data_IF_526360802463
#
_entry.id   IF_526360802463
#
_cell.length_a   1.000
_cell.length_b   1.000
_cell.length_c   1.000
_cell.angle_alpha   90.00
_cell.angle_beta   90.00
_cell.angle_gamma   90.00
#
_symmetry.space_group_name_H-M   'P 1'
#
loop_
_entity.id
_entity.type
_entity.pdbx_description
1 polymer ?
#
# COMPACT_ATOMS: atom_id res chain seq x y z
N UNK A 1 27.50 -3.82 7.94
CA UNK A 1 27.40 -3.38 6.79
C UNK A 1 26.28 -3.18 6.33
N UNK A 2 26.35 -1.81 5.21
CA UNK A 2 25.43 -0.66 4.63
C UNK A 2 24.86 -2.13 3.31
N UNK A 3 23.83 -1.91 3.26
CA UNK A 3 22.98 -2.98 2.31
C UNK A 3 22.54 -1.61 1.06
N UNK A 4 22.46 -0.46 1.51
CA UNK A 4 22.43 0.19 0.07
C UNK A 4 23.57 0.40 -0.62
N UNK A 5 23.72 -0.65 -1.14
CA UNK A 5 25.61 -0.36 -1.90
C UNK A 5 25.63 0.54 -2.77
N UNK A 6 24.56 1.40 -3.29
CA UNK A 6 25.22 1.93 -3.74
C UNK A 6 24.06 3.40 -3.48
N UNK A 7 25.17 4.04 -2.83
CA UNK A 7 24.86 5.93 -2.71
C UNK A 7 24.44 6.55 -4.34
N UNK A 8 23.76 7.46 -4.34
CA UNK A 8 23.47 8.06 -5.91
C UNK A 8 24.84 8.84 -6.24
N UNK A 9 25.05 8.26 -7.30
CA UNK A 9 26.39 9.47 -8.25
C UNK A 9 25.68 10.69 -8.21
N UNK A 10 26.73 12.05 -8.40
CA UNK A 10 25.97 13.11 -8.16
C UNK A 10 25.78 13.47 -9.45
N UNK A 11 26.36 12.81 -10.82
CA UNK A 11 25.48 13.50 -11.89
C UNK A 11 23.59 13.01 -12.14
N UNK A 12 23.26 11.89 -11.69
CA UNK A 12 21.98 11.04 -11.69
C UNK A 12 20.85 12.01 -10.60
N UNK A 13 21.63 12.93 -9.80
CA UNK A 13 21.01 13.20 -8.84
C UNK A 13 20.68 14.81 -9.72
N UNK A 14 21.46 15.43 -10.73
CA UNK A 14 21.31 16.96 -10.95
C UNK A 14 20.60 16.46 -12.27
N UNK A 15 20.28 15.23 -12.94
CA UNK A 15 19.02 14.85 -13.99
C UNK A 15 17.83 14.77 -13.51
N UNK A 16 17.62 14.61 -12.15
CA UNK A 16 15.98 13.95 -11.58
C UNK A 16 15.34 12.83 -12.53
N UNK A 17 16.59 11.98 -13.38
CA UNK A 17 15.51 11.36 -13.91
C UNK A 17 15.21 9.93 -12.89
N UNK A 18 15.75 10.00 -11.99
CA UNK A 18 15.61 8.85 -11.14
C UNK A 18 14.23 9.28 -9.99
N UNK A 19 14.42 10.24 -9.97
CA UNK A 19 13.19 10.89 -8.95
C UNK A 19 11.52 11.04 -10.20
N UNK A 20 12.12 11.39 -11.26
CA UNK A 20 11.13 11.65 -12.31
C UNK A 20 10.21 9.94 -12.45
N UNK A 21 11.05 8.83 -12.49
CA UNK A 21 11.18 7.55 -12.99
C UNK A 21 10.71 6.64 -11.56
N UNK A 22 11.23 7.39 -10.62
CA UNK A 22 11.02 7.07 -9.32
C UNK A 22 9.74 7.66 -8.76
N UNK A 23 8.36 7.56 -8.92
CA UNK A 23 7.15 7.89 -8.31
C UNK A 23 7.21 6.51 -7.02
N UNK A 24 8.11 7.44 -5.94
CA UNK A 24 7.64 6.91 -4.54
C UNK A 24 5.78 8.09 -4.91
N UNK A 25 4.97 6.98 -5.16
CA UNK A 25 3.39 7.83 -5.06
C UNK A 25 3.34 7.48 -3.30
N UNK A 26 3.32 8.84 -2.75
CA UNK A 26 2.97 9.26 -1.82
C UNK A 26 2.50 7.93 -1.06
N UNK A 27 3.10 7.02 0.15
CA UNK A 27 2.62 5.94 0.59
C UNK A 27 0.99 6.70 1.44
N UNK A 28 0.88 7.63 2.01
CA UNK A 28 -0.57 8.39 1.96
C UNK A 28 -1.08 7.96 0.74
N UNK A 29 -0.86 8.43 -0.08
CA UNK A 29 -1.89 8.87 -1.20
C UNK A 29 -2.13 6.75 -1.66
N UNK A 30 -0.73 6.28 -1.58
CA UNK A 30 -1.26 4.57 -1.95
C UNK A 30 -2.02 4.24 -0.82
N UNK A 31 -2.25 4.34 0.59
CA UNK A 31 -2.89 3.72 1.46
C UNK A 31 -4.09 4.03 0.96
N UNK A 32 -4.51 5.28 0.61
CA UNK A 32 -5.66 5.47 0.33
C UNK A 32 -6.24 5.32 -0.93
N UNK A 33 -5.62 5.08 -2.03
CA UNK A 33 -6.13 4.38 -3.50
C UNK A 33 -6.09 2.85 -3.76
N UNK A 34 -5.17 2.30 -2.92
CA UNK A 34 -4.77 0.86 -2.94
C UNK A 34 -5.40 0.05 -1.64
N UNK A 35 -5.58 0.76 -0.53
CA UNK A 35 -5.61 0.14 0.84
C UNK A 35 -4.75 -0.55 1.30
N UNK A 36 -4.93 -0.53 2.98
CA UNK A 36 -3.93 -0.86 3.88
C UNK A 36 -3.10 -2.44 3.68
N UNK A 37 -4.56 -3.38 3.17
CA UNK A 37 -4.20 -4.16 3.11
C UNK A 37 -2.79 -4.27 1.81
N UNK A 38 -2.89 -3.99 0.85
CA UNK A 38 -2.08 -3.80 -0.30
C UNK A 38 -0.73 -3.13 0.06
N UNK A 39 -0.87 -1.94 0.90
CA UNK A 39 0.42 -1.23 1.62
C UNK A 39 1.07 -2.12 2.31
N UNK A 40 0.58 -2.96 3.13
CA UNK A 40 1.31 -4.22 3.94
C UNK A 40 2.08 -5.03 3.34
N UNK A 41 1.16 -5.69 2.25
CA UNK A 41 1.81 -6.70 1.63
C UNK A 41 2.77 -6.01 0.84
N UNK A 42 2.72 -4.72 0.51
CA UNK A 42 3.96 -3.85 -0.25
C UNK A 42 5.25 -3.80 0.85
N UNK A 43 5.08 -3.38 2.04
CA UNK A 43 6.06 -3.77 2.75
C UNK A 43 6.77 -4.45 3.09
N UNK A 44 5.95 -5.29 3.20
CA UNK A 44 6.63 -6.78 3.76
C UNK A 44 7.20 -7.74 2.54
N UNK A 45 7.02 -7.74 1.44
CA UNK A 45 7.33 -8.04 -0.34
C UNK A 45 8.56 -7.72 -0.83
N UNK A 46 9.54 -7.22 -0.15
CA UNK A 46 10.84 -6.68 -0.45
C UNK A 46 11.40 -7.65 -0.53
N UNK A 47 12.35 -7.95 -1.30
CA UNK A 47 13.32 -8.79 -1.58
C UNK A 47 14.66 -9.08 -2.24
N UNK A 48 15.84 -8.83 -1.77
CA UNK A 48 16.99 -8.33 -2.19
C UNK A 48 17.36 -9.27 -4.08
N UNK A 49 17.76 -8.21 -5.10
CA UNK A 49 17.83 -8.43 -6.43
C UNK A 49 18.73 -8.06 -7.00
N UNK A 50 20.01 -8.80 -7.00
CA UNK A 50 21.02 -7.71 -7.56
C UNK A 50 20.79 -7.97 -9.44
N UNK A 51 19.86 -8.00 -9.66
CA UNK A 51 20.00 -7.56 -11.28
C UNK A 51 19.43 -6.21 -11.51
N UNK A 52 18.82 -5.74 -10.37
CA UNK A 52 18.13 -4.44 -10.14
C UNK A 52 19.06 -3.33 -9.75
N UNK A 53 19.76 -2.31 -10.38
CA UNK A 53 20.20 -0.95 -9.98
C UNK A 53 20.21 -0.73 -8.54
N UNK A 54 19.41 -0.88 -7.73
CA UNK A 54 19.02 -0.35 -6.51
C UNK A 54 19.00 -1.70 -5.90
N UNK A 55 19.03 -2.33 -6.30
CA UNK A 55 19.55 -3.95 -5.46
C UNK A 55 18.02 -4.63 -4.60
N UNK A 56 17.25 -3.80 -4.81
CA UNK A 56 16.03 -4.25 -4.00
C UNK A 56 14.95 -4.66 -5.27
N UNK A 57 13.98 -5.72 -5.16
CA UNK A 57 12.65 -5.56 -5.95
C UNK A 57 11.65 -6.16 -4.45
N UNK A 58 9.97 -6.08 -4.99
CA UNK A 58 9.11 -6.65 -4.38
C UNK A 58 8.19 -7.43 -5.88
N UNK A 59 7.72 -8.28 -4.07
CA UNK A 59 6.58 -8.90 -5.22
C UNK A 59 5.08 -8.21 -5.16
N UNK A 60 4.74 -7.63 -4.73
CA UNK A 60 3.29 -7.05 -5.33
C UNK A 60 3.88 -6.17 -5.97
N UNK A 61 4.56 -5.04 -6.37
CA UNK A 61 5.25 -4.20 -7.69
C UNK A 61 6.33 -4.30 -7.79
N UNK A 62 6.61 -5.66 -8.83
CA UNK A 62 7.54 -5.19 -9.96
C UNK A 62 8.53 -4.40 -10.12
N UNK A 63 9.38 -3.95 -10.07
CA UNK A 63 10.66 -2.92 -10.05
C UNK A 63 10.31 -1.34 -9.98
N UNK A 64 9.43 -1.70 -8.06
CA UNK A 64 9.46 -0.80 -7.43
C UNK A 64 10.75 -0.16 -7.19
N UNK A 65 10.62 0.97 -7.12
CA UNK A 65 11.89 1.94 -7.28
C UNK A 65 12.34 2.87 -5.81
N UNK A 66 11.60 2.37 -4.86
CA UNK A 66 12.12 2.46 -3.59
C UNK A 66 12.64 1.29 -2.97
N UNK A 67 14.36 0.98 -2.30
CA UNK A 67 14.39 0.41 -1.54
C UNK A 67 13.74 -0.42 -0.72
N UNK A 68 14.00 -1.66 -0.07
CA UNK A 68 13.32 -1.70 1.39
C UNK A 68 14.09 -0.70 2.94
N UNK A 69 13.21 -0.21 2.99
CA UNK A 69 13.46 1.07 3.70
C UNK A 69 13.64 0.13 5.55
N UNK A 70 12.90 -0.95 5.38
CA UNK A 70 13.03 -1.77 7.02
C UNK A 70 13.68 -3.01 6.85
N UNK A 71 14.66 -3.29 5.99
CA UNK A 71 15.34 -4.22 5.80
C UNK A 71 16.34 -4.50 7.14
N UNK A 72 16.62 -3.42 7.74
CA UNK A 72 17.13 -3.77 9.56
C UNK A 72 16.38 -3.95 10.41
N UNK A 73 15.08 -3.95 10.16
CA UNK A 73 14.36 -4.66 11.58
C UNK A 73 13.98 -6.40 10.73
N UNK A 74 13.46 -6.14 9.62
CA UNK A 74 12.96 -7.48 8.79
C UNK A 74 14.23 -8.73 8.68
N UNK A 75 15.61 -8.01 7.95
CA UNK A 75 16.35 -8.94 7.74
C UNK A 75 15.68 -8.75 6.27
N UNK A 76 17.13 -9.50 5.58
CA UNK A 76 17.02 -9.68 4.41
C UNK A 76 16.68 -11.10 3.83
N UNK A 77 15.63 -11.44 2.91
CA UNK A 77 15.20 -12.59 2.17
C UNK A 77 15.34 -12.15 0.66
N UNK A 78 15.06 -13.14 0.29
CA UNK A 78 15.67 -13.89 -1.14
C UNK A 78 14.00 -14.09 -1.66
N UNK A 79 14.00 -13.73 -3.09
CA UNK A 79 12.87 -14.52 -3.36
C UNK A 79 12.85 -15.40 -4.29
N UNK A 80 12.42 -16.82 -4.14
CA UNK A 80 12.62 -18.13 -4.62
C UNK A 80 11.37 -18.37 -5.44
N UNK A 81 11.99 -18.90 -6.86
CA UNK A 81 10.74 -18.16 -8.04
C UNK A 81 10.92 -20.12 -8.60
N UNK A 82 10.35 -20.78 -8.66
CA UNK A 82 10.45 -21.72 -9.79
C UNK A 82 9.77 -21.77 -10.82
N UNK A 83 10.32 -22.18 -11.99
CA UNK A 83 10.09 -21.88 -13.37
C UNK A 83 9.49 -23.27 -13.71
N UNK A 84 8.14 -23.11 -14.24
CA UNK A 84 7.60 -24.49 -14.48
C UNK A 84 7.31 -24.05 -16.15
N UNK A 85 7.77 -24.90 -16.88
CA UNK A 85 7.34 -24.66 -18.23
C UNK A 85 5.74 -25.51 -18.96
N UNK A 86 5.10 -24.36 -18.86
CA UNK A 86 3.52 -25.29 -19.27
C UNK A 86 3.79 -26.27 -20.98
N UNK A 87 2.86 -27.00 -21.04
CA UNK A 87 2.97 -28.18 -22.37
C UNK A 87 3.04 -27.01 -23.46
N UNK A 88 3.09 -25.54 -23.72
CA UNK A 88 2.64 -24.95 -24.92
C UNK A 88 4.38 -23.93 -24.58
N UNK A 89 4.83 -24.42 -24.38
CA UNK A 89 6.34 -23.61 -23.87
C UNK A 89 6.47 -22.25 -23.50
N UNK A 90 5.14 -22.26 -22.14
CA UNK A 90 5.31 -20.64 -22.42
C UNK A 90 6.25 -20.47 -20.36
N UNK A 91 6.89 -20.11 -20.25
CA UNK A 91 8.02 -20.53 -19.00
C UNK A 91 6.96 -19.54 -17.94
N UNK A 92 6.42 -19.91 -16.98
CA UNK A 92 5.52 -19.08 -15.75
C UNK A 92 6.73 -19.14 -14.55
N UNK A 93 6.96 -17.99 -14.31
CA UNK A 93 7.82 -18.11 -13.08
C UNK A 93 6.69 -18.21 -11.86
N UNK A 94 6.62 -19.28 -10.83
CA UNK A 94 5.92 -19.14 -9.68
C UNK A 94 6.81 -18.51 -8.64
N UNK A 95 5.93 -17.54 -7.66
CA UNK A 95 6.48 -17.37 -6.30
C UNK A 95 5.98 -18.52 -5.29
N UNK A 96 7.41 -19.22 -4.56
CA UNK A 96 7.35 -20.17 -4.07
C UNK A 96 7.47 -19.92 -2.37
N UNK A 97 8.32 -18.87 -1.99
CA UNK A 97 8.59 -18.44 -0.96
C UNK A 97 9.73 -17.39 -0.90
N UNK A 98 10.24 -16.86 0.41
CA UNK A 98 11.13 -15.82 0.55
C UNK A 98 12.33 -16.59 1.37
N UNK A 99 13.76 -16.85 1.04
CA UNK A 99 14.54 -17.58 1.87
C UNK A 99 15.31 -16.59 2.60
N UNK A 100 15.07 -16.45 3.95
CA UNK A 100 16.27 -15.78 4.78
C UNK A 100 17.95 -15.44 4.34
N UNK A 101 18.22 -14.68 3.89
CA UNK A 101 19.41 -14.85 4.14
C UNK A 101 20.26 -13.69 5.42
N UNK A 102 19.28 -13.37 5.80
CA UNK A 102 20.17 -12.54 7.65
C UNK A 102 19.00 -12.04 8.24
N UNK A 103 19.24 -12.30 9.19
CA UNK A 103 17.64 -12.28 10.53
C UNK A 103 18.18 -10.60 10.65
N UNK A 104 16.79 -9.82 10.68
CA UNK A 104 16.34 -8.44 11.30
C UNK A 104 16.80 -8.82 12.73
N UNK A 105 16.57 -7.28 13.18
CA UNK A 105 16.56 -7.04 14.42
C UNK A 105 15.38 -7.24 15.48
N UNK A 106 14.04 -7.67 14.37
CA UNK A 106 12.71 -8.20 14.90
C UNK A 106 12.61 -9.51 14.29
N UNK A 107 11.40 -10.30 15.46
CA UNK A 107 11.31 -11.60 14.82
C UNK A 107 10.02 -11.20 13.60
N UNK A 108 9.63 -12.40 13.33
CA UNK A 108 9.07 -11.69 12.08
C UNK A 108 7.28 -11.70 12.35
N UNK A 109 6.78 -11.90 14.02
CA UNK A 109 6.13 -11.42 14.03
C UNK A 109 5.95 -9.77 15.48
N UNK A 110 6.74 -9.70 15.64
CA UNK A 110 7.29 -8.08 15.94
C UNK A 110 6.92 -7.48 14.36
N UNK A 111 7.93 -7.66 13.77
CA UNK A 111 7.52 -6.52 12.47
C UNK A 111 6.60 -7.19 11.75
N UNK A 112 6.10 -8.04 11.89
CA UNK A 112 4.87 -7.72 11.39
C UNK A 112 3.36 -6.89 11.91
N UNK A 113 3.59 -6.81 13.23
CA UNK A 113 2.79 -5.58 13.73
C UNK A 113 3.82 -4.19 14.02
N UNK A 114 5.02 -4.42 13.65
CA UNK A 114 5.09 -2.81 13.48
C UNK A 114 4.57 -2.74 12.35
N UNK A 115 5.03 -2.91 11.00
CA UNK A 115 4.16 -2.69 9.57
C UNK A 115 2.50 -2.79 9.52
N UNK A 116 2.10 -3.47 10.81
CA UNK A 116 0.76 -2.55 10.35
C UNK A 116 0.48 -1.49 11.22
N UNK A 117 1.07 -1.22 12.21
CA UNK A 117 0.76 -0.01 12.90
C UNK A 117 1.74 1.17 12.12
N UNK A 118 2.92 1.11 11.57
CA UNK A 118 3.26 2.06 10.44
C UNK A 118 1.86 2.04 8.89
N UNK A 119 1.49 1.11 8.74
CA UNK A 119 0.08 1.16 7.69
C UNK A 119 -1.57 1.87 8.39
N UNK A 120 -1.25 1.63 9.73
CA UNK A 120 -2.57 2.45 10.47
C UNK A 120 -2.48 3.99 10.81
N UNK A 121 -1.14 4.06 11.03
CA UNK A 121 -0.61 5.47 10.95
C UNK A 121 -0.79 6.75 9.62
N UNK A 122 -0.18 5.73 8.25
CA UNK A 122 -0.35 6.22 7.19
C UNK A 122 -2.09 6.06 6.67
N UNK A 123 -2.57 5.44 6.78
CA UNK A 123 -4.12 5.39 6.84
C UNK A 123 -4.46 6.57 7.54
N UNK A 124 -4.59 6.57 8.79
CA UNK A 124 -5.23 7.83 9.59
C UNK A 124 -4.27 8.97 8.90
N UNK A 125 -3.18 9.38 8.62
CA UNK A 125 -2.80 10.75 8.14
C UNK A 125 -3.11 10.98 6.72
N UNK A 126 -3.34 9.62 6.09
CA UNK A 126 -4.45 10.39 5.00
C UNK A 126 -5.78 10.69 4.35
N UNK A 127 -6.29 9.98 5.84
CA UNK A 127 -7.97 10.73 5.82
C UNK A 127 -8.56 11.02 7.65
N UNK A 128 -7.90 12.12 8.21
CA UNK A 128 -7.93 12.29 9.38
C UNK A 128 -9.33 12.94 9.92
N UNK A 129 -10.35 13.19 8.37
CA UNK A 129 -11.62 13.42 8.71
C UNK A 129 -12.75 12.23 8.59
N UNK A 130 -12.22 11.33 8.39
CA UNK A 130 -12.96 9.60 8.46
C UNK A 130 -13.41 9.65 9.77
N UNK A 131 -12.58 10.51 10.98
CA UNK A 131 -13.41 9.69 12.41
C UNK A 131 -14.88 11.13 12.17
N UNK A 132 -14.54 11.94 11.89
CA UNK A 132 -15.64 13.26 12.16
C UNK A 132 -17.09 12.46 11.17
N UNK A 133 -16.54 12.38 9.42
CA UNK A 133 -17.58 12.22 8.94
C UNK A 133 -17.72 10.65 9.54
N UNK A 134 -17.72 9.84 9.97
CA UNK A 134 -18.29 8.23 10.84
C UNK A 134 -19.16 8.96 11.67
N UNK A 135 -18.69 9.78 12.85
CA UNK A 135 -19.42 10.05 13.57
C UNK A 135 -20.77 10.81 13.67
N UNK A 136 -20.81 11.99 12.50
CA UNK A 136 -21.84 12.25 11.94
C UNK A 136 -22.67 11.93 10.79
N UNK A 137 -22.43 10.33 10.46
CA UNK A 137 -23.26 9.86 9.54
C UNK A 137 -24.30 9.63 10.01
N UNK A 138 -24.44 8.89 11.29
CA UNK A 138 -25.93 8.46 12.05
C UNK A 138 -26.98 10.04 12.28
N UNK A 139 -26.69 10.92 12.31
CA UNK A 139 -27.54 12.26 12.43
C UNK A 139 -27.75 12.80 11.38
N UNK A 140 -26.81 12.78 10.32
CA UNK A 140 -27.26 13.21 9.09
C UNK A 140 -28.14 12.18 8.37
N UNK A 141 -27.73 10.74 8.61
CA UNK A 141 -28.96 9.82 7.73
C UNK A 141 -30.41 9.81 8.91
N UNK A 142 -30.32 9.96 10.27
CA UNK A 142 -31.61 10.09 10.62
C UNK A 142 -32.39 11.78 10.61
N UNK A 143 -31.76 12.78 10.18
CA UNK A 143 -32.02 13.95 9.86
C UNK A 143 -32.41 13.83 8.45
N UNK A 144 -31.77 13.19 7.71
CA UNK A 144 -32.77 12.85 6.27
C UNK A 144 -33.62 11.78 6.07
N UNK A 145 -33.91 10.77 6.88
CA UNK A 145 -35.11 10.37 6.73
C UNK A 145 -36.31 11.03 7.52
N UNK A 146 -36.09 11.40 8.34
CA UNK A 146 -37.03 12.19 9.48
C UNK A 146 -37.55 13.43 8.63
N UNK A 147 -36.42 14.32 7.61
CA UNK A 147 -36.83 15.66 6.65
C UNK A 147 -37.54 14.65 5.17
N UNK A 148 -36.97 13.70 5.05
CA UNK A 148 -38.03 12.56 3.91
C UNK A 148 -39.66 12.62 4.42
N UNK A 149 -39.59 12.37 4.85
CA UNK A 149 -40.77 11.74 6.06
C UNK A 149 -41.69 13.11 6.12
N UNK A 150 -41.47 14.32 6.57
CA UNK A 150 -42.20 15.28 6.62
C UNK A 150 -42.58 15.95 4.97
N UNK A 151 -41.48 15.94 4.10
CA UNK A 151 -41.35 16.38 2.88
C UNK A 151 -42.57 15.83 2.32
N UNK A 152 -42.70 14.11 2.16
CA UNK A 152 -43.51 13.17 2.23
C UNK A 152 -44.66 13.52 2.01
N UNK A 153 -45.18 14.01 3.88
CA UNK A 153 -46.31 14.36 3.62
C UNK A 153 -47.03 15.42 3.34
N UNK A 154 -46.14 16.28 3.44
CA UNK A 154 -45.98 17.91 2.50
C UNK A 154 -46.46 17.39 1.07
N UNK A 155 -45.90 17.09 0.08
CA UNK A 155 -46.06 16.62 -0.98
C UNK A 155 -47.98 15.43 -1.03
N UNK A 156 -48.13 14.88 -0.41
CA UNK A 156 -49.29 14.20 -0.80
C UNK A 156 -50.68 15.22 -0.25
N UNK A 157 -49.81 16.16 0.80
CA UNK A 157 -51.20 17.29 1.34
C UNK A 157 -51.17 18.31 -0.03
N UNK A 158 -50.27 18.75 -0.34
CA UNK A 158 -50.39 19.70 -1.82
C UNK A 158 -50.57 18.73 -2.83
N UNK A 159 -50.59 17.52 -3.46
CA UNK A 159 -50.80 17.16 -4.31
C UNK A 159 -52.37 16.50 -4.32
N UNK A 160 -52.89 16.91 -3.13
CA UNK A 160 -54.40 16.38 -2.70
C UNK A 160 -55.60 17.36 -3.22
N UNK A 161 -55.18 18.56 -4.30
CA UNK A 161 -56.28 19.12 -4.55
C UNK A 161 -56.08 19.30 -6.23
N UNK A 162 -54.90 18.62 -6.47
CA UNK A 162 -54.68 18.65 -8.14
C UNK A 162 -54.76 17.50 -8.42
N UNK A 163 -55.86 16.98 -9.17
CA UNK A 163 -56.66 16.11 -10.43
C UNK A 163 -56.04 15.85 -11.11
#
# INVERSE_FOLDING_TARGET
TDYITKTMDDEQVENKEWFAKAFPKDLTLIAKSRGVDWLSAYLKGFYADENRPIGWNNTVLKGASMPNVLWELQGIQKAEFNTHTDKNGIETHEFKGFEKITEGKMSEKEFDETVRDIVNFLDYTAEPARLIRTAMAPWVLAFLVLFTFLAYMLKRNYFKDVH
#
